data_IF_003579705399
#
_entry.id   IF_003579705399
#
_cell.length_a   1.000
_cell.length_b   1.000
_cell.length_c   1.000
_cell.angle_alpha   90.00
_cell.angle_beta   90.00
_cell.angle_gamma   90.00
#
_symmetry.space_group_name_H-M   'P 1'
#
loop_
_entity.id
_entity.type
_entity.pdbx_description
1 polymer ?
#
# COMPACT_ATOMS: atom_id res chain seq x y z
N UNK A 1 61.04 40.13 65.20
CA UNK A 1 60.92 39.20 64.62
C UNK A 1 59.61 39.04 63.97
N UNK A 2 59.53 38.50 62.92
CA UNK A 2 58.82 38.23 61.64
C UNK A 2 57.79 37.62 62.33
N UNK A 3 56.45 38.73 61.60
CA UNK A 3 55.25 37.59 61.20
C UNK A 3 54.77 37.64 59.84
N UNK A 4 55.18 36.28 59.75
CA UNK A 4 54.37 35.85 58.19
C UNK A 4 52.90 36.00 57.92
N UNK A 5 52.53 36.71 57.13
CA UNK A 5 50.88 36.36 56.52
C UNK A 5 51.21 35.26 56.04
N UNK A 6 50.62 34.08 55.96
CA UNK A 6 50.44 33.36 54.59
C UNK A 6 49.12 33.55 54.70
N UNK A 7 48.80 34.38 52.76
CA UNK A 7 47.90 34.51 51.80
C UNK A 7 47.52 32.99 51.25
N UNK A 8 46.50 32.19 51.82
CA UNK A 8 45.75 31.08 51.21
C UNK A 8 45.33 31.56 49.55
N UNK A 9 45.68 31.43 48.67
CA UNK A 9 45.40 31.54 47.22
C UNK A 9 44.79 30.29 47.00
N UNK A 10 43.35 30.43 47.32
CA UNK A 10 42.47 29.49 46.50
C UNK A 10 41.94 29.83 45.17
N UNK A 11 42.86 28.49 44.21
CA UNK A 11 42.33 28.97 43.10
C UNK A 11 41.12 28.29 42.71
N UNK A 12 40.24 28.97 42.62
CA UNK A 12 38.76 28.57 41.82
C UNK A 12 39.10 28.03 40.25
N UNK A 13 39.14 26.76 40.48
CA UNK A 13 39.40 26.30 39.00
C UNK A 13 37.36 26.58 38.27
N UNK A 14 37.05 27.24 37.73
CA UNK A 14 35.79 27.33 36.73
C UNK A 14 36.33 25.92 35.97
N UNK A 15 35.33 25.02 36.39
CA UNK A 15 34.87 23.78 35.51
C UNK A 15 34.36 24.54 34.52
N UNK A 16 35.43 24.49 33.14
CA UNK A 16 34.24 24.74 32.11
C UNK A 16 32.94 23.80 31.94
N UNK A 17 32.18 24.22 31.95
CA UNK A 17 30.85 22.95 31.38
C UNK A 17 30.94 22.94 30.21
N UNK A 18 31.25 21.63 30.00
CA UNK A 18 31.43 21.11 28.48
C UNK A 18 31.04 21.54 27.86
N UNK A 19 30.85 22.30 26.91
CA UNK A 19 29.81 22.94 25.64
C UNK A 19 30.14 22.01 24.64
N UNK A 20 28.83 21.57 24.33
CA UNK A 20 28.45 20.38 23.32
C UNK A 20 28.27 20.69 22.17
N UNK A 21 28.41 19.89 20.85
CA UNK A 21 27.81 20.36 19.71
C UNK A 21 27.01 19.64 19.52
N UNK A 22 25.42 19.52 19.20
CA UNK A 22 24.34 19.60 19.11
C UNK A 22 23.92 19.33 17.03
N UNK A 23 24.00 17.92 16.91
CA UNK A 23 23.55 17.96 15.26
C UNK A 23 22.24 17.19 15.03
N UNK A 24 21.90 17.40 13.83
CA UNK A 24 20.83 16.24 13.58
C UNK A 24 20.52 16.59 11.86
N UNK A 25 19.71 15.75 11.56
CA UNK A 25 18.76 15.63 9.80
C UNK A 25 17.55 15.94 9.76
N UNK A 26 16.93 16.72 9.92
CA UNK A 26 15.24 16.97 9.40
C UNK A 26 15.14 16.26 8.32
N UNK A 27 14.25 15.64 8.24
CA UNK A 27 13.62 14.68 7.08
C UNK A 27 11.90 14.77 6.82
N UNK A 28 11.37 14.24 5.62
CA UNK A 28 10.50 14.14 5.50
C UNK A 28 9.49 12.49 5.49
N UNK A 29 8.78 12.15 5.91
CA UNK A 29 8.55 10.70 5.78
C UNK A 29 9.17 9.57 4.05
N UNK A 30 9.19 10.63 2.88
CA UNK A 30 10.13 9.82 2.51
C UNK A 30 11.94 9.55 2.36
N UNK A 31 12.18 10.67 3.12
CA UNK A 31 13.85 10.27 3.68
C UNK A 31 14.21 11.48 2.94
N UNK A 32 13.24 12.25 2.06
CA UNK A 32 13.99 13.80 1.62
C UNK A 32 14.49 14.99 2.45
N UNK A 33 15.42 15.65 2.10
CA UNK A 33 15.85 16.38 2.84
C UNK A 33 14.80 17.98 3.67
N UNK A 34 15.18 18.11 4.46
CA UNK A 34 14.48 19.10 4.94
C UNK A 34 15.04 20.64 5.10
N UNK A 35 15.11 21.16 4.02
CA UNK A 35 15.89 22.26 3.92
C UNK A 35 15.40 23.82 4.61
N UNK A 36 15.64 24.60 5.41
CA UNK A 36 15.66 25.81 6.29
C UNK A 36 14.53 25.62 6.88
N UNK A 37 14.37 24.35 7.47
CA UNK A 37 13.82 24.72 8.79
C UNK A 37 13.90 24.81 9.83
N UNK A 38 13.69 25.67 11.03
CA UNK A 38 13.88 26.60 12.14
C UNK A 38 13.92 25.83 13.42
N UNK A 39 15.06 25.39 13.48
CA UNK A 39 15.50 24.83 15.53
C UNK A 39 15.18 25.72 16.24
N UNK A 40 14.69 25.52 17.33
CA UNK A 40 14.69 26.23 18.71
C UNK A 40 15.20 24.80 19.29
N UNK A 41 16.00 25.66 20.48
CA UNK A 41 16.55 24.63 21.41
C UNK A 41 16.54 25.32 22.34
N UNK A 42 15.82 25.17 23.56
CA UNK A 42 14.91 25.93 24.51
C UNK A 42 15.60 25.35 25.83
N UNK A 43 15.78 25.66 26.80
CA UNK A 43 16.59 25.68 28.64
C UNK A 43 16.07 26.63 29.10
N UNK A 44 15.62 26.38 30.69
CA UNK A 44 15.10 27.31 31.60
C UNK A 44 16.07 28.82 31.09
N UNK A 45 17.29 28.74 31.03
CA UNK A 45 18.75 29.19 31.36
C UNK A 45 19.32 29.56 30.23
N UNK A 46 18.89 29.21 28.56
CA UNK A 46 19.62 29.48 28.00
C UNK A 46 18.76 28.99 26.58
N UNK A 47 18.77 29.56 25.26
CA UNK A 47 18.00 29.23 23.90
C UNK A 47 18.60 29.79 22.83
N UNK A 48 18.78 28.70 21.87
CA UNK A 48 19.69 28.62 21.09
C UNK A 48 18.87 28.87 19.50
N UNK A 49 19.34 29.20 18.47
CA UNK A 49 18.59 28.73 17.34
C UNK A 49 19.11 28.22 16.16
N UNK A 50 18.86 27.62 15.35
CA UNK A 50 19.53 26.90 14.10
C UNK A 50 18.79 27.09 12.92
N UNK A 51 19.16 26.46 11.63
CA UNK A 51 18.47 26.59 10.46
C UNK A 51 18.69 25.31 9.83
N UNK A 52 18.30 24.60 9.54
CA UNK A 52 19.02 23.36 8.40
C UNK A 52 19.31 23.70 7.38
N UNK A 53 20.47 23.69 6.58
CA UNK A 53 20.88 23.15 5.62
C UNK A 53 20.35 22.71 4.22
N UNK A 54 20.86 22.86 3.19
CA UNK A 54 20.05 22.53 1.65
C UNK A 54 20.07 20.80 2.08
N UNK A 55 21.11 19.91 2.73
CA UNK A 55 21.08 18.91 3.43
C UNK A 55 20.46 18.50 3.99
N UNK A 56 19.53 19.43 5.24
CA UNK A 56 18.47 18.83 6.28
C UNK A 56 19.28 18.80 7.38
N UNK A 57 20.59 19.62 7.00
CA UNK A 57 20.91 18.93 8.55
C UNK A 57 20.99 20.71 9.20
N UNK A 58 21.21 20.71 10.84
CA UNK A 58 21.11 21.33 11.57
C UNK A 58 22.51 21.62 12.86
N UNK A 59 23.14 22.48 12.98
CA UNK A 59 24.01 21.99 14.13
C UNK A 59 23.71 23.24 15.06
N UNK A 60 23.83 23.16 16.80
CA UNK A 60 23.49 23.72 17.27
C UNK A 60 25.05 24.05 18.27
N UNK A 61 25.92 24.81 18.29
CA UNK A 61 27.40 24.77 18.90
C UNK A 61 27.52 25.16 20.14
N UNK A 62 27.86 24.81 21.04
CA UNK A 62 28.09 24.88 22.30
C UNK A 62 27.17 25.04 23.33
N UNK A 63 26.00 24.17 23.31
CA UNK A 63 24.83 23.38 23.96
C UNK A 63 25.83 23.50 25.35
N UNK A 64 25.66 23.99 26.57
CA UNK A 64 25.84 23.78 27.74
C UNK A 64 24.97 21.89 28.25
N UNK A 65 25.77 21.47 29.33
CA UNK A 65 25.32 20.31 29.66
C UNK A 65 24.04 20.29 30.16
N UNK A 66 23.08 19.96 29.98
CA UNK A 66 21.08 20.08 30.90
C UNK A 66 19.97 19.61 29.56
N UNK A 67 18.84 19.50 30.31
CA UNK A 67 17.92 19.30 29.27
C UNK A 67 17.04 20.60 28.42
N UNK A 68 17.01 20.09 27.51
CA UNK A 68 15.85 20.93 26.21
C UNK A 68 14.96 20.67 25.45
N UNK A 69 14.24 21.43 25.84
CA UNK A 69 13.24 21.71 24.37
C UNK A 69 13.35 22.07 23.01
N UNK A 70 13.49 20.63 22.38
CA UNK A 70 13.38 21.13 20.71
C UNK A 70 12.52 21.49 20.46
N UNK A 71 12.29 22.65 19.51
CA UNK A 71 11.18 22.61 18.24
C UNK A 71 11.19 22.81 17.34
N UNK A 72 10.94 22.09 16.25
CA UNK A 72 11.18 22.56 15.15
C UNK A 72 10.04 22.59 14.09
N UNK A 73 10.44 23.57 12.84
CA UNK A 73 9.52 24.61 12.64
C UNK A 73 9.79 24.28 10.54
N UNK A 74 8.62 24.28 9.96
CA UNK A 74 8.89 24.07 8.80
C UNK A 74 7.46 24.31 8.37
N UNK A 75 8.00 25.47 7.10
CA UNK A 75 6.51 25.73 6.16
C UNK A 75 6.19 24.41 5.12
N UNK A 76 4.80 24.42 5.82
CA UNK A 76 3.98 23.33 5.34
C UNK A 76 3.72 21.58 6.35
N UNK A 77 5.00 21.92 7.22
CA UNK A 77 4.28 21.19 8.52
C UNK A 77 4.36 21.36 9.60
N UNK A 78 3.61 20.44 10.22
CA UNK A 78 3.03 20.71 11.97
C UNK A 78 4.32 21.20 12.80
N UNK A 79 4.13 22.07 14.04
CA UNK A 79 5.55 22.13 14.32
C UNK A 79 6.10 20.48 15.04
N UNK A 80 7.09 20.69 15.07
CA UNK A 80 7.60 19.06 16.16
C UNK A 80 7.50 19.46 17.27
N UNK A 81 7.72 18.94 18.15
CA UNK A 81 8.51 18.96 19.75
C UNK A 81 8.73 17.82 20.26
N UNK A 82 10.23 17.75 20.95
CA UNK A 82 10.55 16.92 21.55
C UNK A 82 10.78 17.56 23.33
N UNK A 83 10.24 17.09 24.06
CA UNK A 83 10.53 18.06 25.62
C UNK A 83 11.25 17.52 25.95
N UNK A 84 12.01 16.52 25.56
CA UNK A 84 13.71 16.18 26.76
C UNK A 84 14.81 15.62 25.39
N UNK A 85 15.55 16.69 25.41
CA UNK A 85 16.97 16.76 24.78
C UNK A 85 17.78 16.88 26.26
N UNK A 86 18.56 15.61 26.34
CA UNK A 86 19.71 15.73 27.11
C UNK A 86 21.23 15.50 26.65
N UNK A 87 21.75 17.01 27.02
CA UNK A 87 22.71 16.99 26.45
C UNK A 87 24.32 17.00 27.51
N UNK A 88 24.80 16.37 27.35
CA UNK A 88 26.12 15.88 28.81
C UNK A 88 27.75 17.04 27.84
N UNK A 89 28.60 16.06 28.37
CA UNK A 89 29.80 17.38 28.07
C UNK A 89 30.59 16.51 26.51
N UNK A 90 29.98 15.94 25.43
CA UNK A 90 30.06 15.36 24.72
C UNK A 90 28.82 15.42 23.63
N UNK A 91 29.75 15.54 22.22
CA UNK A 91 28.51 16.00 20.87
C UNK A 91 27.71 15.00 21.14
N UNK A 92 26.53 15.63 20.76
CA UNK A 92 25.19 14.64 20.82
C UNK A 92 24.58 14.84 19.10
N UNK A 93 24.81 13.12 18.09
CA UNK A 93 23.75 13.43 17.38
C UNK A 93 22.45 13.14 17.89
N UNK A 94 21.68 13.60 16.83
CA UNK A 94 19.98 13.32 17.26
C UNK A 94 19.56 12.49 16.01
N UNK A 95 20.45 12.28 15.31
CA UNK A 95 20.22 11.29 14.24
C UNK A 95 18.84 12.12 13.11
N UNK A 96 18.28 11.13 12.45
CA UNK A 96 17.14 11.48 11.61
C UNK A 96 16.07 11.94 12.11
N UNK A 97 15.89 13.13 12.22
CA UNK A 97 13.94 13.69 12.60
C UNK A 97 13.42 13.93 11.68
N UNK A 98 12.28 13.10 11.32
CA UNK A 98 11.11 13.03 10.64
C UNK A 98 10.01 13.77 10.88
N UNK A 99 9.76 15.01 10.67
CA UNK A 99 8.53 15.79 10.35
C UNK A 99 7.27 15.15 9.70
N UNK A 100 5.97 15.11 10.40
CA UNK A 100 4.83 14.77 9.62
C UNK A 100 4.28 15.90 8.82
N UNK A 101 3.95 14.76 7.89
CA UNK A 101 2.88 16.26 7.05
C UNK A 101 1.62 16.28 7.25
N UNK A 102 1.20 17.49 7.13
CA UNK A 102 -0.03 17.39 7.42
C UNK A 102 -1.21 16.58 6.38
N UNK A 103 -2.48 16.26 6.54
CA UNK A 103 -2.99 15.19 5.35
C UNK A 103 -4.45 15.42 5.82
N UNK A 104 -5.23 15.14 3.93
CA UNK A 104 -6.39 15.43 4.54
C UNK A 104 -6.74 13.86 4.71
N UNK A 105 -8.31 14.31 5.21
CA UNK A 105 -9.46 13.25 5.41
C UNK A 105 -10.65 13.08 4.20
N UNK A 106 -11.01 12.67 3.57
CA UNK A 106 -11.58 12.55 2.65
C UNK A 106 -13.17 11.44 2.70
N UNK A 107 -14.08 12.13 3.36
CA UNK A 107 -15.33 11.49 3.53
C UNK A 107 -16.39 11.43 2.81
N UNK A 108 -17.06 10.56 2.28
CA UNK A 108 -18.27 10.73 1.69
C UNK A 108 -19.38 9.31 1.74
N UNK A 109 -19.66 9.29 0.69
CA UNK A 109 -20.95 8.09 0.97
C UNK A 109 -21.26 7.83 -0.60
N UNK A 110 -21.74 6.41 -1.12
CA UNK A 110 -21.85 6.13 -2.41
C UNK A 110 -23.32 5.67 -2.27
N UNK A 111 -24.21 5.87 -3.37
CA UNK A 111 -26.03 5.82 -3.31
C UNK A 111 -26.59 5.92 -4.33
N UNK A 112 -27.51 5.09 -4.96
CA UNK A 112 -28.47 5.18 -5.67
C UNK A 112 -29.85 5.95 -5.73
N UNK A 113 -29.62 7.18 -6.23
CA UNK A 113 -31.05 8.32 -6.36
C UNK A 113 -32.53 7.24 -6.69
N UNK A 114 -33.43 7.17 -5.96
CA UNK A 114 -34.60 6.95 -6.30
C UNK A 114 -35.43 7.75 -6.31
N UNK A 115 -36.73 7.96 -7.00
CA UNK A 115 -37.96 8.44 -6.94
C UNK A 115 -38.35 8.49 -5.49
N UNK A 116 -38.21 7.68 -4.79
CA UNK A 116 -39.21 7.09 -3.54
C UNK A 116 -37.98 7.68 -2.65
N UNK A 117 -36.60 7.90 -2.36
CA UNK A 117 -35.20 7.91 -2.07
C UNK A 117 -34.29 7.13 -1.93
N UNK A 118 -33.35 7.88 -1.46
CA UNK A 118 -31.56 7.32 -1.78
C UNK A 118 -32.32 6.14 -1.34
N UNK A 119 -31.04 5.13 -2.09
CA UNK A 119 -30.34 3.90 -1.59
C UNK A 119 -29.26 3.60 -1.73
N UNK A 120 -28.55 3.74 -0.02
CA UNK A 120 -27.01 3.63 0.23
C UNK A 120 -26.72 2.31 -0.28
N UNK A 121 -25.18 1.90 -0.91
CA UNK A 121 -24.43 1.00 -1.66
C UNK A 121 -23.42 0.45 -0.26
N UNK A 122 -24.00 0.05 0.68
CA UNK A 122 -22.54 -0.81 1.24
C UNK A 122 -22.16 -1.62 -0.14
N UNK A 123 -20.99 -2.04 0.95
CA UNK A 123 -20.27 -2.71 -0.28
C UNK A 123 -19.01 -2.21 -1.41
N UNK A 124 -19.84 -1.48 -1.74
CA UNK A 124 -19.52 -0.38 -3.00
C UNK A 124 -17.83 -0.22 -3.02
N UNK A 125 -17.28 -0.99 -3.99
CA UNK A 125 -15.90 0.11 -3.94
C UNK A 125 -15.54 1.16 -4.97
N UNK A 126 -14.95 1.55 -3.93
CA UNK A 126 -14.27 3.21 -3.90
C UNK A 126 -12.58 3.16 -4.06
N UNK A 127 -12.10 4.04 -4.94
CA UNK A 127 -10.65 4.55 -5.27
C UNK A 127 -10.29 6.07 -4.96
N UNK A 128 -9.30 6.11 -4.89
CA UNK A 128 -8.58 7.47 -4.76
C UNK A 128 -7.05 7.64 -5.22
N UNK A 129 -7.72 8.37 -7.03
CA UNK A 129 -6.47 8.74 -7.72
C UNK A 129 -5.86 10.08 -7.48
N UNK A 130 -4.60 10.48 -7.45
CA UNK A 130 -3.98 11.22 -7.14
C UNK A 130 -2.52 11.36 -7.74
N UNK A 131 -2.16 12.55 -8.13
CA UNK A 131 -0.58 13.02 -8.01
C UNK A 131 0.48 13.59 -7.08
N UNK A 132 1.49 12.69 -6.64
CA UNK A 132 2.37 12.97 -5.44
C UNK A 132 3.32 13.32 -6.28
N UNK A 133 4.65 14.07 -6.07
CA UNK A 133 5.48 14.07 -6.88
C UNK A 133 6.00 13.73 -8.05
N UNK A 134 5.28 14.01 -8.97
CA UNK A 134 5.13 13.75 -10.19
C UNK A 134 4.41 12.24 -10.46
N UNK A 135 4.19 11.53 -9.44
CA UNK A 135 3.96 9.74 -9.86
C UNK A 135 2.61 9.57 -9.30
N UNK A 136 1.91 9.33 -10.26
CA UNK A 136 0.45 8.53 -10.36
C UNK A 136 0.27 7.52 -8.74
N UNK A 137 -0.50 8.05 -8.08
CA UNK A 137 -0.82 7.34 -6.52
C UNK A 137 -2.13 6.91 -6.68
N UNK A 138 -2.46 5.78 -6.36
CA UNK A 138 -4.04 5.12 -6.18
C UNK A 138 -4.00 4.70 -4.78
N UNK A 139 -4.96 4.90 -3.82
CA UNK A 139 -5.30 4.33 -2.90
C UNK A 139 -6.71 3.60 -2.96
N UNK A 140 -6.59 2.39 -2.19
CA UNK A 140 -7.77 1.75 -2.80
C UNK A 140 -7.53 0.50 -3.56
N UNK A 141 -8.96 -0.14 -3.97
CA UNK A 141 -10.16 0.18 -3.54
C UNK A 141 -10.57 -0.48 -1.92
N UNK A 142 -11.53 0.74 -1.60
CA UNK A 142 -12.14 0.43 -0.45
C UNK A 142 -13.74 0.00 -0.04
N UNK A 143 -14.25 -0.73 0.60
CA UNK A 143 -15.35 -0.75 0.37
C UNK A 143 -16.50 -0.32 1.16
N UNK A 144 -17.51 0.53 0.75
CA UNK A 144 -18.24 1.56 1.89
C UNK A 144 -18.88 0.46 3.03
N UNK A 145 -19.14 1.25 3.99
CA UNK A 145 -19.76 0.50 4.83
C UNK A 145 -21.38 0.34 4.82
N UNK A 146 -22.28 0.11 5.84
CA UNK A 146 -23.63 -0.46 5.96
C UNK A 146 -24.60 0.70 5.47
N UNK A 147 -24.20 2.26 5.99
CA UNK A 147 -24.76 3.48 5.54
C UNK A 147 -24.28 3.60 4.16
N UNK A 148 -23.22 3.24 3.82
CA UNK A 148 -22.73 3.72 2.03
C UNK A 148 -21.97 4.43 2.30
N UNK A 149 -21.63 4.97 3.58
CA UNK A 149 -20.17 5.83 3.45
C UNK A 149 -18.61 5.10 3.33
N UNK A 150 -17.98 6.22 3.02
CA UNK A 150 -16.46 5.34 3.00
C UNK A 150 -15.39 6.47 3.48
N UNK A 151 -13.88 6.59 4.16
CA UNK A 151 -13.44 7.36 4.41
C UNK A 151 -11.60 6.85 3.98
N UNK A 152 -11.24 8.20 3.17
CA UNK A 152 -9.67 7.85 3.08
C UNK A 152 -9.40 8.60 3.72
N UNK A 153 -8.20 8.07 4.62
CA UNK A 153 -7.16 9.20 5.45
C UNK A 153 -6.08 9.36 4.68
N UNK A 154 -5.13 10.47 5.45
CA UNK A 154 -3.60 10.43 4.57
C UNK A 154 -3.57 10.78 3.16
N UNK A 155 -4.44 11.53 2.88
CA UNK A 155 -4.70 12.16 1.32
C UNK A 155 -3.26 13.56 1.67
N UNK A 156 -2.43 13.67 0.91
CA UNK A 156 -1.85 14.88 0.29
C UNK A 156 -2.61 16.13 0.03
N UNK A 157 -2.65 17.29 1.41
CA UNK A 157 -3.24 18.60 1.13
C UNK A 157 -2.94 19.09 -0.27
N UNK A 158 -3.93 19.93 -0.42
CA UNK A 158 -4.21 21.25 -1.35
C UNK A 158 -3.73 19.92 -2.84
N UNK A 159 -4.56 19.17 -3.43
CA UNK A 159 -4.15 17.95 -4.23
C UNK A 159 -5.15 17.76 -4.72
N UNK A 160 -5.34 17.52 -6.18
CA UNK A 160 -6.41 17.06 -6.68
C UNK A 160 -6.80 15.66 -6.57
N UNK A 161 -8.01 15.20 -6.40
CA UNK A 161 -8.27 13.53 -6.64
C UNK A 161 -9.44 13.15 -7.47
N UNK A 162 -8.93 12.43 -8.45
CA UNK A 162 -10.18 11.65 -9.08
C UNK A 162 -10.39 10.54 -7.87
N UNK A 163 -11.52 10.38 -7.69
CA UNK A 163 -12.73 9.55 -6.64
C UNK A 163 -13.68 8.52 -7.79
N UNK A 164 -13.11 7.38 -7.67
CA UNK A 164 -13.75 6.35 -8.70
C UNK A 164 -14.70 5.55 -7.87
N UNK A 165 -15.79 5.15 -7.64
CA UNK A 165 -16.89 4.36 -6.90
C UNK A 165 -17.67 3.37 -8.35
N UNK A 166 -17.48 2.29 -7.69
CA UNK A 166 -18.16 0.96 -8.02
C UNK A 166 -18.59 -0.17 -7.15
N UNK A 167 -19.99 -0.38 -8.04
CA UNK A 167 -20.33 -1.24 -7.20
C UNK A 167 -21.54 -2.23 -8.53
N UNK A 168 -21.41 -3.51 -8.25
CA UNK A 168 -22.35 -4.75 -8.87
C UNK A 168 -24.09 -4.17 -9.65
N UNK A 169 -23.93 -4.53 -10.71
CA UNK A 169 -25.61 -3.55 -10.97
C UNK A 169 -25.28 -2.36 -11.24
N UNK A 170 -24.28 -1.67 -11.30
CA UNK A 170 -24.20 -0.20 -11.43
C UNK A 170 -23.21 0.32 -12.60
N UNK A 171 -23.31 1.25 -12.89
CA UNK A 171 -22.29 1.94 -14.08
C UNK A 171 -21.71 3.02 -12.72
N UNK A 172 -20.07 2.54 -12.92
CA UNK A 172 -18.76 2.94 -12.70
C UNK A 172 -18.86 4.01 -12.95
N UNK A 173 -18.02 4.80 -11.73
CA UNK A 173 -18.31 6.60 -11.81
C UNK A 173 -17.47 7.47 -11.06
N UNK A 174 -16.69 8.35 -11.60
CA UNK A 174 -15.45 8.95 -11.10
C UNK A 174 -15.83 10.55 -11.04
N UNK A 175 -15.36 10.81 -10.06
CA UNK A 175 -15.59 12.39 -9.51
C UNK A 175 -14.42 13.26 -8.95
N UNK A 176 -14.22 14.23 -9.82
CA UNK A 176 -12.94 15.66 -9.37
C UNK A 176 -13.45 15.98 -8.38
N UNK A 177 -12.26 15.70 -7.61
CA UNK A 177 -11.80 16.73 -6.35
C UNK A 177 -11.33 17.77 -6.17
N UNK A 178 -11.46 18.92 -6.37
CA UNK A 178 -10.43 19.79 -6.55
C UNK A 178 -9.40 20.36 -5.34
N UNK A 179 -8.16 21.00 -5.95
CA UNK A 179 -7.60 20.78 -5.12
C UNK A 179 -7.70 21.81 -3.94
N UNK A 180 -7.57 21.98 -2.71
CA UNK A 180 -8.09 23.13 -1.50
C UNK A 180 -9.06 22.88 -0.83
N UNK A 181 -9.67 21.64 -1.45
CA UNK A 181 -10.94 21.27 -0.66
C UNK A 181 -11.22 21.05 0.98
N UNK A 182 -11.52 21.92 1.99
CA UNK A 182 -11.82 22.27 3.49
C UNK A 182 -11.78 20.95 4.31
N UNK A 183 -11.86 20.77 5.20
CA UNK A 183 -11.33 19.59 6.38
C UNK A 183 -12.86 18.94 6.56
N UNK A 184 -14.03 19.50 6.24
CA UNK A 184 -15.51 19.37 6.29
C UNK A 184 -16.16 18.65 5.02
N UNK A 185 -15.44 19.21 3.99
CA UNK A 185 -15.77 19.03 2.57
C UNK A 185 -16.81 17.32 3.04
N UNK A 186 -17.64 17.13 2.22
CA UNK A 186 -18.41 15.35 1.91
C UNK A 186 -18.94 14.99 0.52
N UNK A 187 -18.20 14.11 0.14
CA UNK A 187 -18.29 13.85 -1.18
C UNK A 187 -19.42 12.73 -1.37
N UNK A 188 -20.62 13.11 -2.47
CA UNK A 188 -21.80 11.97 -2.84
C UNK A 188 -21.35 11.77 -3.82
N UNK A 189 -21.57 10.56 -4.07
CA UNK A 189 -21.29 10.15 -5.43
C UNK A 189 -22.75 9.30 -5.44
N UNK A 190 -23.32 9.55 -6.68
CA UNK A 190 -24.60 9.16 -7.07
C UNK A 190 -24.03 7.93 -8.25
N UNK A 191 -24.45 6.70 -8.11
CA UNK A 191 -24.29 5.62 -8.87
C UNK A 191 -25.74 5.79 -9.49
N UNK A 192 -25.59 5.12 -10.73
CA UNK A 192 -26.49 5.05 -11.47
C UNK A 192 -26.54 3.36 -12.04
N UNK A 193 -28.16 2.93 -12.03
CA UNK A 193 -28.41 1.43 -12.50
C UNK A 193 -28.05 0.99 -13.74
N UNK A 194 -27.67 0.16 -13.92
CA UNK A 194 -27.47 -0.33 -15.50
C UNK A 194 -28.98 -1.28 -15.52
N UNK A 195 -29.79 -0.18 -16.60
CA UNK A 195 -30.46 -0.52 -17.31
C UNK A 195 -30.88 -1.78 -18.80
N UNK A 196 -29.71 -0.94 -19.47
CA UNK A 196 -29.08 -1.96 -20.77
C UNK A 196 -28.28 -2.63 -20.31
N UNK A 197 -28.08 -3.80 -19.85
CA UNK A 197 -26.74 -4.42 -19.70
C UNK A 197 -26.47 -5.41 -20.72
N UNK A 198 -25.55 -6.15 -20.91
CA UNK A 198 -25.36 -6.77 -22.04
C UNK A 198 -25.05 -8.48 -20.81
N UNK A 199 -25.39 -9.59 -21.84
CA UNK A 199 -25.38 -10.99 -21.08
C UNK A 199 -24.39 -11.15 -22.37
N UNK A 200 -23.17 -11.97 -21.04
CA UNK A 200 -22.05 -12.84 -21.57
C UNK A 200 -22.56 -14.34 -21.20
N UNK A 201 -21.98 -14.74 -21.81
CA UNK A 201 -22.32 -16.68 -21.62
C UNK A 201 -21.40 -17.62 -22.38
N UNK A 202 -21.05 -18.57 -21.62
CA UNK A 202 -19.89 -19.45 -21.91
C UNK A 202 -19.91 -20.64 -21.02
N UNK A 203 -18.88 -21.90 -21.51
CA UNK A 203 -18.68 -22.54 -20.80
C UNK A 203 -17.24 -22.88 -20.26
N UNK A 204 -17.01 -23.69 -19.49
CA UNK A 204 -15.74 -24.20 -18.65
C UNK A 204 -15.64 -26.15 -19.40
N UNK A 205 -14.02 -25.91 -19.30
CA UNK A 205 -13.77 -26.87 -20.20
C UNK A 205 -12.37 -27.57 -20.16
N UNK A 206 -11.66 -28.74 -20.00
CA UNK A 206 -10.50 -29.05 -20.30
C UNK A 206 -9.89 -29.22 -21.40
N UNK A 207 -8.52 -29.28 -21.45
CA UNK A 207 -7.78 -29.20 -22.44
C UNK A 207 -7.94 -30.62 -23.20
N UNK A 208 -9.27 -31.36 -23.42
CA UNK A 208 -9.85 -32.60 -24.03
C UNK A 208 -11.28 -32.07 -24.13
N UNK A 209 -11.69 -31.14 -23.85
CA UNK A 209 -13.33 -30.62 -24.54
C UNK A 209 -13.87 -31.07 -23.69
N UNK A 210 -13.26 -31.59 -22.18
CA UNK A 210 -14.60 -31.83 -21.22
C UNK A 210 -15.15 -31.16 -20.32
N UNK A 211 -16.42 -31.60 -20.08
CA UNK A 211 -17.05 -30.51 -19.09
C UNK A 211 -16.35 -29.88 -17.99
N UNK A 212 -15.55 -28.94 -17.57
CA UNK A 212 -15.25 -29.18 -16.20
C UNK A 212 -16.35 -28.35 -15.15
N UNK A 213 -17.19 -29.30 -13.80
CA UNK A 213 -18.14 -28.67 -13.13
C UNK A 213 -17.80 -28.01 -11.66
N UNK A 214 -18.55 -27.25 -11.35
CA UNK A 214 -18.15 -26.62 -10.08
C UNK A 214 -16.75 -25.38 -10.12
N UNK A 215 -17.08 -24.56 -12.10
CA UNK A 215 -16.20 -23.63 -11.35
C UNK A 215 -16.96 -22.24 -10.81
N UNK A 216 -16.09 -21.33 -10.65
CA UNK A 216 -16.39 -20.09 -10.01
C UNK A 216 -15.55 -18.87 -10.99
N UNK A 217 -15.98 -18.27 -11.88
CA UNK A 217 -15.89 -17.00 -12.75
C UNK A 217 -16.05 -15.90 -11.34
N UNK A 218 -15.43 -14.79 -11.51
CA UNK A 218 -14.92 -13.54 -11.09
C UNK A 218 -14.99 -12.91 -12.21
N UNK A 219 -15.85 -11.33 -13.05
CA UNK A 219 -15.87 -10.79 -13.31
C UNK A 219 -15.53 -9.07 -12.82
N UNK A 220 -14.14 -9.21 -12.38
CA UNK A 220 -13.57 -7.81 -11.75
C UNK A 220 -13.75 -6.98 -12.47
N UNK A 221 -14.26 -5.72 -12.09
CA UNK A 221 -14.09 -4.20 -12.99
C UNK A 221 -12.81 -4.11 -13.22
N UNK A 222 -12.65 -3.54 -14.68
CA UNK A 222 -11.51 -2.49 -14.32
C UNK A 222 -11.86 -0.96 -14.62
N UNK A 223 -11.18 -0.34 -12.99
CA UNK A 223 -11.39 0.86 -13.07
C UNK A 223 -10.55 1.79 -13.68
N UNK A 224 -11.12 3.18 -14.17
CA UNK A 224 -10.29 4.23 -15.54
C UNK A 224 -9.11 4.06 -14.35
N UNK A 225 -8.68 3.97 -13.23
CA UNK A 225 -7.06 4.58 -13.23
C UNK A 225 -6.30 2.86 -12.84
N UNK A 226 -7.17 2.27 -13.48
CA UNK A 226 -6.40 0.32 -13.46
C UNK A 226 -6.78 -0.46 -12.32
N UNK A 227 -7.09 -0.21 -11.35
CA UNK A 227 -7.49 -0.44 -10.19
C UNK A 227 -9.08 -1.22 -10.12
N UNK A 228 -8.66 -2.67 -9.87
CA UNK A 228 -10.12 -3.41 -9.80
C UNK A 228 -10.94 -2.79 -9.08
N UNK A 229 -12.38 -2.75 -9.80
CA UNK A 229 -13.83 -2.70 -8.48
C UNK A 229 -14.27 -3.42 -8.20
N UNK A 230 -15.56 -3.24 -8.54
CA UNK A 230 -16.66 -4.44 -8.00
C UNK A 230 -16.64 -5.26 -8.97
N UNK A 231 -17.43 -6.83 -8.82
CA UNK A 231 -17.69 -7.96 -9.49
C UNK A 231 -18.90 -8.80 -9.37
N UNK A 232 -18.38 -9.53 -10.59
CA UNK A 232 -19.49 -10.80 -10.52
C UNK A 232 -19.40 -11.78 -10.25
N UNK A 233 -19.94 -12.58 -9.75
CA UNK A 233 -19.23 -13.58 -9.26
C UNK A 233 -20.43 -15.02 -9.87
N UNK A 234 -19.88 -15.66 -10.50
CA UNK A 234 -20.58 -16.69 -11.17
C UNK A 234 -20.34 -18.01 -10.82
N UNK A 235 -21.14 -18.58 -9.96
CA UNK A 235 -20.92 -20.37 -9.36
C UNK A 235 -21.60 -21.10 -10.13
N UNK A 236 -21.04 -22.01 -10.97
CA UNK A 236 -21.35 -22.90 -12.11
C UNK A 236 -21.32 -24.52 -11.09
N UNK A 237 -22.45 -24.54 -10.23
CA UNK A 237 -22.76 -25.42 -9.35
C UNK A 237 -23.23 -26.38 -10.43
N UNK A 238 -23.02 -28.16 -10.54
CA UNK A 238 -23.10 -28.86 -11.35
C UNK A 238 -23.00 -28.77 -12.29
N UNK A 239 -22.73 -27.41 -13.24
CA UNK A 239 -22.46 -27.30 -14.52
C UNK A 239 -21.38 -27.18 -15.01
N UNK A 240 -21.05 -27.14 -16.25
CA UNK A 240 -20.15 -26.20 -16.85
C UNK A 240 -20.17 -24.74 -17.67
N UNK A 241 -21.15 -24.58 -17.77
CA UNK A 241 -22.05 -22.89 -18.19
C UNK A 241 -22.07 -22.32 -17.56
N UNK A 242 -22.00 -21.00 -17.91
CA UNK A 242 -22.14 -19.81 -17.40
C UNK A 242 -22.99 -19.04 -17.85
N UNK A 243 -23.76 -18.16 -17.10
CA UNK A 243 -24.34 -16.89 -18.16
C UNK A 243 -24.12 -15.53 -16.65
N UNK A 244 -24.09 -14.44 -17.22
CA UNK A 244 -23.69 -13.10 -16.56
C UNK A 244 -24.30 -12.29 -17.08
N UNK A 245 -26.05 -11.89 -16.78
CA UNK A 245 -26.54 -10.95 -17.19
C UNK A 245 -25.83 -9.36 -16.37
N UNK A 246 -26.72 -8.34 -17.10
CA UNK A 246 -26.57 -6.76 -16.85
C UNK A 246 -25.12 -6.26 -16.08
N UNK A 247 -23.95 -7.03 -17.76
CA UNK A 247 -22.95 -6.39 -17.36
C UNK A 247 -22.81 -4.72 -17.69
N UNK A 248 -21.89 -4.30 -17.40
CA UNK A 248 -21.95 -2.67 -17.31
C UNK A 248 -21.25 -2.86 -19.36
N UNK A 249 -22.41 -1.95 -20.29
CA UNK A 249 -21.66 -2.26 -21.12
C UNK A 249 -20.44 -1.42 -21.55
N UNK A 250 -19.50 -1.37 -22.82
CA UNK A 250 -18.50 -0.63 -22.82
C UNK A 250 -17.57 -0.29 -21.82
N UNK A 251 -17.32 -1.95 -20.96
CA UNK A 251 -16.45 -1.46 -19.83
C UNK A 251 -15.61 -2.94 -19.56
N UNK A 252 -14.12 -2.98 -19.34
CA UNK A 252 -13.41 -3.36 -19.13
C UNK A 252 -13.01 -4.12 -18.11
N UNK A 253 -13.42 -5.70 -17.97
CA UNK A 253 -13.09 -6.57 -17.04
C UNK A 253 -11.64 -7.41 -16.88
N UNK A 254 -10.93 -7.99 -15.27
CA UNK A 254 -10.16 -9.40 -15.66
C UNK A 254 -11.39 -9.87 -15.05
N UNK A 255 -10.99 -11.29 -15.67
CA UNK A 255 -11.90 -12.39 -15.62
C UNK A 255 -10.87 -13.12 -15.10
N UNK A 256 -11.15 -13.77 -13.97
CA UNK A 256 -10.38 -14.49 -12.58
C UNK A 256 -11.52 -16.13 -12.94
N UNK A 257 -10.96 -17.06 -12.68
CA UNK A 257 -11.61 -18.42 -13.61
C UNK A 257 -10.93 -19.56 -12.34
N UNK A 258 -11.64 -20.20 -11.60
CA UNK A 258 -11.05 -21.19 -10.50
C UNK A 258 -12.14 -22.38 -11.07
N UNK A 259 -11.69 -23.67 -10.58
CA UNK A 259 -11.81 -24.84 -10.46
C UNK A 259 -11.50 -25.91 -9.31
N UNK A 260 -12.39 -26.75 -8.90
CA UNK A 260 -11.94 -28.00 -8.39
C UNK A 260 -10.34 -28.61 -8.85
N UNK A 261 -9.50 -28.74 -8.51
CA UNK A 261 -8.51 -30.04 -9.34
C UNK A 261 -7.88 -28.75 -10.87
N UNK A 262 -8.19 -27.91 -11.11
CA UNK A 262 -7.64 -26.80 -12.26
C UNK A 262 -6.70 -25.71 -11.62
N UNK A 263 -5.76 -25.18 -12.56
CA UNK A 263 -5.12 -24.10 -12.07
C UNK A 263 -5.72 -22.72 -12.00
N UNK A 264 -5.88 -21.67 -12.33
CA UNK A 264 -6.27 -20.55 -11.80
C UNK A 264 -6.27 -20.32 -13.30
N UNK A 265 -7.23 -19.49 -14.27
CA UNK A 265 -6.76 -19.55 -15.96
C UNK A 265 -7.26 -17.68 -15.24
N UNK A 266 -6.52 -16.73 -15.74
CA UNK A 266 -7.03 -15.54 -15.47
C UNK A 266 -7.29 -14.86 -16.97
N UNK A 267 -7.97 -13.82 -17.76
CA UNK A 267 -7.91 -13.19 -18.70
C UNK A 267 -7.67 -11.84 -18.36
N UNK A 268 -6.72 -11.44 -18.49
CA UNK A 268 -5.94 -9.84 -17.89
C UNK A 268 -7.12 -8.18 -17.87
N UNK A 269 -7.23 -8.77 -19.16
CA UNK A 269 -8.81 -7.74 -19.86
C UNK A 269 -9.36 -8.32 -21.03
N UNK A 270 -10.81 -8.26 -20.31
CA UNK A 270 -11.92 -8.70 -21.33
C UNK A 270 -12.67 -7.75 -21.76
N UNK A 271 -13.03 -7.37 -22.29
CA UNK A 271 -13.80 -5.97 -23.17
C UNK A 271 -15.25 -6.43 -23.58
N UNK A 272 -16.36 -5.68 -22.42
CA UNK A 272 -17.56 -6.15 -23.22
C UNK A 272 -17.97 -4.13 -23.34
N UNK A 273 -18.77 -5.04 -24.70
CA UNK A 273 -19.29 -3.86 -25.83
C UNK A 273 -20.62 -3.58 -25.43
N UNK A 274 -21.82 -3.11 -26.82
CA UNK A 274 -22.95 -3.09 -26.33
C UNK A 274 -23.61 -3.96 -26.44
N UNK A 275 -23.51 -5.08 -27.14
CA UNK A 275 -24.48 -6.29 -27.53
C UNK A 275 -23.62 -7.85 -26.75
N UNK A 276 -25.12 -8.91 -26.66
CA UNK A 276 -24.40 -9.85 -25.96
C UNK A 276 -23.15 -10.37 -26.80
N UNK A 277 -22.62 -11.63 -25.45
CA UNK A 277 -21.57 -12.41 -25.86
C UNK A 277 -21.33 -13.41 -25.74
N UNK A 278 -21.13 -14.34 -26.47
CA UNK A 278 -20.21 -15.73 -26.35
C UNK A 278 -19.34 -15.90 -26.26
N UNK A 279 -18.35 -16.16 -25.02
CA UNK A 279 -17.15 -15.86 -24.79
C UNK A 279 -16.94 -17.73 -25.69
N UNK A 280 -17.96 -18.61 -25.55
CA UNK A 280 -17.39 -20.14 -26.22
C UNK A 280 -16.95 -20.97 -25.26
N UNK A 281 -16.16 -21.80 -25.45
CA UNK A 281 -15.63 -23.04 -24.59
C UNK A 281 -13.82 -22.22 -24.09
N UNK A 282 -13.91 -21.94 -22.66
CA UNK A 282 -12.46 -22.02 -22.16
C UNK A 282 -12.05 -23.07 -21.58
N UNK A 283 -10.91 -23.27 -21.74
CA UNK A 283 -10.32 -24.50 -21.48
C UNK A 283 -9.75 -24.05 -20.21
N UNK A 284 -9.67 -24.83 -19.31
CA UNK A 284 -8.64 -24.88 -17.78
C UNK A 284 -7.49 -25.97 -18.28
N UNK A 285 -6.31 -25.83 -17.85
CA UNK A 285 -5.71 -26.49 -17.89
C UNK A 285 -5.76 -27.64 -16.10
N UNK A 286 -5.24 -28.49 -16.27
CA UNK A 286 -5.60 -29.06 -14.81
C UNK A 286 -4.11 -28.49 -13.50
N UNK A 287 -4.73 -27.88 -12.44
CA UNK A 287 -3.64 -27.47 -11.10
C UNK A 287 -2.67 -28.86 -11.06
N UNK A 288 -1.72 -28.31 -11.59
CA UNK A 288 -0.31 -29.09 -11.52
C UNK A 288 -0.06 -29.05 -9.69
N UNK A 289 -0.79 -28.92 -8.68
CA UNK A 289 -0.77 -29.26 -7.26
C UNK A 289 -0.50 -30.57 -6.69
N UNK A 290 0.93 -30.21 -6.82
CA UNK A 290 1.58 -30.81 -5.74
C UNK A 290 3.10 -30.39 -5.74
N UNK A 291 3.51 -29.63 -5.06
CA UNK A 291 4.98 -29.73 -4.55
C UNK A 291 4.71 -30.82 -4.13
N UNK A 292 5.35 -32.11 -4.45
CA UNK A 292 5.35 -33.18 -4.10
C UNK A 292 5.48 -33.80 -2.53
N UNK A 293 4.45 -33.71 -2.35
CA UNK A 293 4.25 -34.14 -0.68
C UNK A 293 4.19 -36.30 -1.01
N UNK A 294 5.78 -36.00 -0.48
CA UNK A 294 6.54 -37.29 -0.75
C UNK A 294 5.98 -38.18 0.50
N UNK A 295 4.74 -38.90 0.29
CA UNK A 295 4.29 -39.76 1.01
C UNK A 295 5.41 -40.89 1.89
N UNK A 296 5.81 -40.63 2.59
CA UNK A 296 6.70 -41.33 4.11
C UNK A 296 7.34 -42.32 2.97
N UNK A 297 8.31 -42.28 2.46
CA UNK A 297 9.59 -42.89 2.27
C UNK A 297 10.86 -42.16 3.03
N UNK A 298 11.24 -43.00 3.88
CA UNK A 298 12.53 -42.95 5.09
C UNK A 298 13.32 -42.64 3.94
N UNK A 299 13.60 -42.98 2.39
CA UNK A 299 14.96 -42.82 1.47
C UNK A 299 15.16 -41.47 1.56
N UNK A 300 16.56 -41.32 1.57
CA UNK A 300 17.10 -39.67 1.12
C UNK A 300 17.18 -39.45 -0.08
N UNK A 301 16.43 -38.50 -0.82
CA UNK A 301 16.53 -37.42 -2.53
C UNK A 301 18.04 -38.17 -2.72
N UNK A 302 17.92 -38.63 -4.50
CA UNK A 302 19.26 -38.71 -5.13
C UNK A 302 18.44 -37.82 -6.19
N UNK A 303 19.41 -37.29 -6.47
CA UNK A 303 19.11 -35.82 -7.48
C UNK A 303 20.28 -35.68 -8.76
N UNK A 304 19.78 -35.98 -10.12
CA UNK A 304 20.35 -36.70 -10.96
C UNK A 304 19.92 -35.15 -12.19
N UNK A 305 20.87 -34.69 -13.30
CA UNK A 305 20.90 -33.47 -14.16
C UNK A 305 20.10 -33.92 -15.12
N UNK A 306 18.86 -32.98 -15.87
CA UNK A 306 18.40 -33.47 -17.20
C UNK A 306 18.90 -34.48 -18.03
N UNK A 307 19.62 -34.85 -17.95
CA UNK A 307 20.82 -35.80 -18.84
C UNK A 307 20.75 -37.18 -17.90
N UNK A 308 20.47 -36.91 -17.24
CA UNK A 308 19.95 -38.67 -16.25
C UNK A 308 21.56 -38.69 -15.18
N UNK A 309 22.78 -37.67 -15.33
CA UNK A 309 23.59 -38.20 -14.75
C UNK A 309 23.50 -37.79 -13.19
N UNK A 310 24.02 -38.77 -12.10
CA UNK A 310 23.66 -38.23 -11.01
C UNK A 310 24.61 -37.30 -9.79
N UNK A 311 23.71 -35.96 -9.58
CA UNK A 311 24.66 -35.06 -8.70
C UNK A 311 24.57 -35.37 -7.04
N UNK A 312 25.88 -35.10 -6.74
CA UNK A 312 26.15 -35.01 -5.37
C UNK A 312 25.89 -33.84 -4.54
N UNK A 313 26.01 -32.60 -5.11
CA UNK A 313 26.15 -31.43 -4.42
C UNK A 313 25.18 -30.23 -5.36
N UNK A 314 23.74 -30.59 -6.22
CA UNK A 314 23.27 -29.44 -6.70
C UNK A 314 23.33 -27.76 -6.20
N UNK A 315 23.51 -27.52 -7.07
CA UNK A 315 23.46 -25.63 -6.29
C UNK A 315 21.63 -25.11 -6.23
N UNK A 316 21.75 -23.98 -5.52
CA UNK A 316 20.63 -23.66 -5.13
C UNK A 316 19.50 -23.00 -6.18
N UNK A 317 18.29 -23.31 -6.69
CA UNK A 317 17.79 -22.96 -7.87
C UNK A 317 18.28 -23.26 -9.28
N UNK A 318 18.88 -24.91 -9.08
CA UNK A 318 19.68 -25.60 -10.42
C UNK A 318 17.95 -26.64 -10.43
N UNK A 319 17.72 -26.47 -11.73
CA UNK A 319 16.51 -27.30 -11.84
C UNK A 319 17.25 -29.03 -12.05
N UNK A 320 16.90 -30.03 -11.19
CA UNK A 320 17.17 -31.39 -11.12
C UNK A 320 16.32 -32.40 -11.05
N UNK A 321 16.17 -33.79 -11.83
CA UNK A 321 15.26 -34.64 -11.50
C UNK A 321 15.72 -35.31 -9.76
N UNK A 322 14.75 -35.26 -8.78
CA UNK A 322 14.93 -35.58 -7.57
C UNK A 322 14.32 -36.89 -7.62
N UNK A 323 15.22 -38.16 -7.30
CA UNK A 323 14.33 -39.42 -7.31
C UNK A 323 14.22 -39.67 -5.48
N UNK A 324 13.34 -40.12 -5.14
CA UNK A 324 12.84 -40.91 -3.65
C UNK A 324 12.31 -42.55 -4.07
N UNK A 325 12.96 -43.33 -3.57
CA UNK A 325 12.20 -44.89 -4.34
C UNK A 325 12.38 -44.83 -5.87
N UNK A 326 10.41 -45.54 -5.57
CA UNK A 326 9.84 -45.52 -7.20
C UNK A 326 9.53 -44.20 -7.80
N UNK A 327 9.58 -43.01 -7.02
CA UNK A 327 9.15 -41.53 -7.76
C UNK A 327 10.07 -40.86 -7.81
N UNK A 328 10.08 -40.19 -9.28
CA UNK A 328 10.85 -38.98 -9.60
C UNK A 328 9.87 -37.85 -10.35
N UNK A 329 10.64 -37.04 -9.41
CA UNK A 329 10.01 -35.87 -10.46
C UNK A 329 11.05 -34.65 -10.45
N UNK A 330 10.61 -33.49 -11.15
CA UNK A 330 11.12 -32.40 -12.12
C UNK A 330 11.22 -31.22 -11.03
N UNK A 331 12.34 -31.02 -9.70
CA UNK A 331 12.50 -30.07 -9.17
C UNK A 331 13.33 -29.01 -9.21
N UNK A 332 13.04 -27.48 -8.62
CA UNK A 332 14.22 -26.70 -8.49
C UNK A 332 15.42 -27.41 -6.99
N UNK A 333 16.44 -27.57 -6.71
CA UNK A 333 16.89 -27.77 -5.68
C UNK A 333 17.20 -26.16 -4.90
#
# INVERSE_FOLDING_TARGET
MKKILLLCLSAILAMAAGAATVTGKVVTPSKAPVAGATILFLNDDDSQFSATDDSGVFTIQNAVAGTYFLVIQATGYPEYQNPEVVVGDTDLDLGEIELEVPTYSLNGRVYVALPTGNVELPGALVSVKYVENGETKIQGPQSTREDGSFLFEGLPLDTEYEVTASHDMNVTKTVTVEAGATADFFLDIVLEMITDGVTVTGELVNDLDQPVLNGMIRFCIIQPDGSLGSEYIINCEDTNEFVQENMQPNTAYRVIITAPDYAEKVIEKFEVGEEDIDMGKISLGKSLGIESVWSDSNEAPVYYNLQGQRLTSPEKGQIVICRRGSQAAKVVF
#
